data_IF_687274027191
#
_entry.id   IF_687274027191
#
_cell.length_a   1.000
_cell.length_b   1.000
_cell.length_c   1.000
_cell.angle_alpha   90.00
_cell.angle_beta   90.00
_cell.angle_gamma   90.00
#
_symmetry.space_group_name_H-M   'P 1'
#
loop_
_entity.id
_entity.type
_entity.pdbx_description
1 polymer ?
#
# COMPACT_ATOMS: atom_id res chain seq x y z
N UNK A 1 -0.64 -8.85 -36.58
CA UNK A 1 -0.55 -8.14 -35.36
C UNK A 1 0.37 -8.49 -34.54
N UNK A 2 1.11 -9.88 -34.01
CA UNK A 2 1.82 -10.48 -33.23
C UNK A 2 3.20 -10.06 -33.53
N UNK A 3 3.65 -10.12 -34.76
CA UNK A 3 4.69 -9.88 -35.70
C UNK A 3 5.31 -8.32 -34.93
N UNK A 4 3.91 -7.33 -34.91
CA UNK A 4 4.25 -5.83 -34.68
C UNK A 4 4.41 -5.57 -33.28
N UNK A 5 3.94 -6.30 -32.22
CA UNK A 5 4.12 -6.07 -30.94
C UNK A 5 5.61 -6.35 -30.37
N UNK A 6 5.96 -7.67 -31.11
CA UNK A 6 7.17 -7.94 -30.88
C UNK A 6 8.47 -6.86 -30.69
N UNK A 7 8.25 -6.18 -31.56
CA UNK A 7 9.36 -5.02 -32.08
C UNK A 7 9.24 -4.14 -31.11
N UNK A 8 8.32 -4.00 -30.14
CA UNK A 8 7.93 -3.01 -29.23
C UNK A 8 8.90 -2.82 -27.87
N UNK A 9 9.11 -4.19 -27.58
CA UNK A 9 9.94 -4.31 -26.31
C UNK A 9 10.93 -4.67 -26.58
N UNK A 10 11.97 -5.08 -25.62
CA UNK A 10 13.35 -5.04 -25.64
C UNK A 10 13.48 -6.42 -25.02
N UNK A 11 12.44 -6.84 -23.87
CA UNK A 11 12.82 -8.25 -23.44
C UNK A 11 10.78 -8.44 -23.23
N UNK A 12 10.26 -9.67 -23.01
CA UNK A 12 9.24 -10.06 -21.86
C UNK A 12 9.76 -10.83 -21.02
N UNK A 13 10.93 -11.13 -21.04
CA UNK A 13 11.81 -12.03 -20.06
C UNK A 13 11.00 -11.49 -18.48
N UNK A 14 10.46 -12.88 -17.92
CA UNK A 14 10.43 -12.62 -16.14
C UNK A 14 8.92 -11.67 -16.25
N UNK A 15 8.70 -11.42 -17.01
CA UNK A 15 7.33 -10.75 -16.38
C UNK A 15 6.32 -11.12 -16.81
N UNK A 16 4.58 -10.93 -17.34
CA UNK A 16 3.96 -11.23 -16.99
C UNK A 16 3.18 -11.09 -18.24
N UNK A 17 3.71 -10.87 -19.35
CA UNK A 17 3.98 -10.52 -21.01
C UNK A 17 4.54 -12.00 -21.45
N UNK A 18 5.47 -12.50 -20.87
CA UNK A 18 6.00 -14.51 -21.22
C UNK A 18 5.24 -15.02 -20.84
N UNK A 19 4.60 -15.25 -19.23
CA UNK A 19 3.91 -16.38 -18.77
C UNK A 19 3.23 -15.71 -17.29
N UNK A 20 2.10 -16.22 -16.93
CA UNK A 20 1.50 -16.12 -15.81
C UNK A 20 1.45 -17.62 -14.87
N UNK A 21 1.10 -17.24 -13.74
CA UNK A 21 0.49 -18.01 -12.89
C UNK A 21 -1.56 -17.85 -12.61
N UNK A 22 -1.90 -19.13 -13.09
CA UNK A 22 -3.24 -19.53 -13.03
C UNK A 22 -3.43 -20.46 -11.82
N UNK A 23 -4.56 -20.42 -11.47
CA UNK A 23 -5.39 -21.45 -10.56
C UNK A 23 -5.31 -22.64 -11.25
N UNK A 24 -5.18 -24.04 -11.10
CA UNK A 24 -5.45 -25.58 -11.19
C UNK A 24 -6.92 -25.26 -11.11
N UNK A 25 -7.68 -25.22 -11.67
CA UNK A 25 -9.53 -25.63 -11.40
C UNK A 25 -9.81 -26.70 -10.58
N UNK A 26 -9.05 -27.96 -10.69
CA UNK A 26 -9.61 -29.41 -10.04
C UNK A 26 -8.44 -29.09 -8.55
N UNK A 27 -7.57 -28.37 -8.08
CA UNK A 27 -7.17 -28.41 -6.86
C UNK A 27 -7.33 -27.25 -5.92
N UNK A 28 -8.08 -26.55 -6.21
CA UNK A 28 -8.46 -25.49 -5.38
C UNK A 28 -7.43 -24.72 -5.29
N UNK A 29 -6.97 -23.70 -4.28
CA UNK A 29 -5.53 -23.00 -3.84
C UNK A 29 -4.24 -24.01 -4.17
N UNK A 30 -4.30 -25.42 -4.19
CA UNK A 30 -3.17 -26.18 -3.59
C UNK A 30 -1.98 -25.74 -4.91
N UNK A 31 -2.66 -25.83 -6.21
CA UNK A 31 -1.31 -25.22 -7.07
C UNK A 31 -1.79 -24.37 -8.60
N UNK A 32 -0.65 -24.38 -8.86
CA UNK A 32 -0.63 -22.82 -9.97
C UNK A 32 -0.22 -23.69 -10.87
N UNK A 33 -0.64 -23.50 -11.69
CA UNK A 33 -0.50 -23.82 -13.34
C UNK A 33 0.52 -22.37 -14.19
N UNK A 34 1.34 -23.13 -14.69
CA UNK A 34 2.08 -22.18 -15.54
C UNK A 34 1.06 -21.47 -16.86
N UNK A 35 1.18 -20.60 -17.39
CA UNK A 35 0.06 -20.07 -18.58
C UNK A 35 0.53 -19.12 -19.66
N UNK A 36 0.34 -19.21 -20.93
CA UNK A 36 0.57 -17.79 -21.45
C UNK A 36 0.43 -16.64 -21.18
N UNK A 37 1.87 -15.49 -21.01
CA UNK A 37 1.22 -14.22 -20.72
C UNK A 37 0.66 -13.46 -21.34
N UNK A 38 0.13 -12.59 -20.78
CA UNK A 38 -1.10 -11.75 -21.13
C UNK A 38 0.03 -10.81 -22.63
N UNK A 39 -1.38 -10.40 -23.52
CA UNK A 39 -0.84 -9.62 -25.01
C UNK A 39 -0.65 -8.34 -24.46
N UNK A 40 0.47 -7.78 -25.00
CA UNK A 40 0.52 -6.21 -25.26
C UNK A 40 -0.74 -5.92 -25.59
N UNK A 41 -1.49 -4.74 -25.13
CA UNK A 41 -1.94 -3.92 -25.59
C UNK A 41 -1.27 -2.89 -25.91
N UNK A 42 -1.69 -1.96 -26.95
CA UNK A 42 -1.43 -0.52 -27.33
C UNK A 42 -2.77 0.31 -27.71
N UNK A 43 -2.00 1.08 -26.54
CA UNK A 43 -3.57 2.25 -26.58
C UNK A 43 -3.07 3.19 -27.84
N UNK A 44 -3.73 2.97 -28.81
CA UNK A 44 -3.59 3.77 -30.32
C UNK A 44 -4.84 4.85 -30.09
N UNK A 45 -5.74 4.99 -29.29
CA UNK A 45 -6.93 6.01 -29.11
C UNK A 45 -6.19 7.02 -28.30
N UNK A 46 -5.38 6.92 -27.45
CA UNK A 46 -4.22 7.92 -26.94
C UNK A 46 -3.38 8.80 -27.88
N UNK A 47 -3.02 7.83 -28.75
CA UNK A 47 -1.94 8.49 -29.91
C UNK A 47 -1.80 7.51 -31.12
N UNK A 48 -1.95 7.65 -32.14
CA UNK A 48 -2.19 6.92 -33.64
C UNK A 48 -1.24 6.73 -33.44
N UNK A 49 -0.87 5.16 -34.00
CA UNK A 49 0.71 4.62 -34.82
C UNK A 49 1.07 5.84 -36.30
N UNK A 50 2.16 6.02 -36.14
CA UNK A 50 3.20 6.48 -36.92
C UNK A 50 4.07 5.19 -37.87
N UNK A 51 3.59 5.65 -39.28
CA UNK A 51 4.99 4.51 -39.56
C UNK A 51 6.77 5.13 -38.84
N UNK A 52 7.47 4.01 -38.84
CA UNK A 52 8.71 4.29 -38.56
C UNK A 52 8.88 4.78 -36.66
N UNK A 53 7.75 4.84 -35.99
CA UNK A 53 7.59 5.04 -34.92
C UNK A 53 8.47 4.41 -33.99
N UNK A 54 8.08 2.71 -33.96
CA UNK A 54 8.62 2.13 -33.26
C UNK A 54 10.43 2.00 -33.11
N UNK A 55 10.65 2.13 -34.44
CA UNK A 55 12.46 2.43 -34.94
C UNK A 55 12.82 3.56 -34.42
N UNK A 56 12.48 4.52 -33.86
CA UNK A 56 12.97 5.77 -33.11
C UNK A 56 12.44 6.19 -32.20
N UNK A 57 12.05 5.11 -31.33
CA UNK A 57 11.69 5.58 -29.61
C UNK A 57 12.96 5.54 -29.10
N UNK A 58 12.91 6.93 -28.09
CA UNK A 58 14.14 6.36 -27.09
C UNK A 58 13.15 6.46 -25.57
N UNK A 59 14.36 5.64 -25.03
CA UNK A 59 13.36 5.36 -23.44
C UNK A 59 13.99 7.05 -22.84
N UNK A 60 12.66 7.13 -22.33
CA UNK A 60 12.70 8.45 -21.59
C UNK A 60 13.21 8.02 -19.97
N UNK A 61 12.67 7.28 -19.41
CA UNK A 61 12.59 7.08 -18.03
C UNK A 61 12.37 5.52 -18.00
N UNK A 62 12.78 4.65 -17.05
CA UNK A 62 12.61 3.25 -16.56
C UNK A 62 12.16 3.38 -15.10
N UNK A 63 10.76 2.95 -14.37
CA UNK A 63 10.93 3.14 -12.95
C UNK A 63 10.13 1.30 -12.27
N UNK A 64 10.45 1.37 -11.19
CA UNK A 64 9.45 0.08 -10.57
C UNK A 64 8.22 0.57 -9.66
N UNK A 65 7.21 0.29 -9.53
CA UNK A 65 5.58 0.74 -8.93
C UNK A 65 6.00 -0.61 -8.18
N UNK A 66 5.81 -0.29 -7.04
CA UNK A 66 5.10 -1.31 -5.96
C UNK A 66 3.97 -0.78 -5.52
N UNK A 67 3.55 -1.10 -4.55
CA UNK A 67 2.06 -1.09 -3.74
C UNK A 67 1.30 -1.86 -2.85
N UNK A 68 0.68 -1.12 -2.11
CA UNK A 68 -0.17 -2.23 -0.74
C UNK A 68 1.33 -3.39 -0.60
N UNK A 69 2.43 -2.89 0.25
CA UNK A 69 3.40 -4.11 0.59
C UNK A 69 2.39 -4.17 2.32
N UNK A 70 1.88 -4.10 2.52
CA UNK A 70 1.23 -3.98 3.55
C UNK A 70 2.05 -4.72 5.10
N UNK A 71 3.41 -4.16 5.10
CA UNK A 71 4.68 -4.77 6.06
C UNK A 71 3.53 -4.90 7.39
N UNK A 72 2.89 -5.93 7.83
CA UNK A 72 1.38 -5.93 9.20
C UNK A 72 2.37 -6.70 10.50
N UNK A 73 1.62 -6.12 11.41
CA UNK A 73 1.40 -6.84 12.36
C UNK A 73 0.19 -7.31 12.77
N UNK A 74 0.41 -8.91 12.32
CA UNK A 74 -0.61 -9.55 12.57
C UNK A 74 -1.24 -10.03 13.59
N UNK A 75 -0.53 -9.80 14.48
CA UNK A 75 -0.76 -9.74 16.08
C UNK A 75 -1.11 -9.05 16.99
N UNK A 76 -1.41 -7.37 15.99
CA UNK A 76 -1.91 -6.52 16.74
C UNK A 76 -3.18 -6.48 17.34
N UNK A 77 -3.71 -5.48 18.27
CA UNK A 77 -4.57 -6.07 19.08
C UNK A 77 -5.93 -4.97 18.38
N UNK A 78 -5.17 -4.25 17.17
CA UNK A 78 -6.30 -3.45 16.64
C UNK A 78 -7.14 -4.06 15.99
N UNK A 79 -6.45 -5.03 14.71
CA UNK A 79 -6.83 -5.76 13.65
C UNK A 79 -8.69 -5.96 13.91
N UNK A 80 -9.57 -5.78 13.03
CA UNK A 80 -10.73 -5.99 12.63
C UNK A 80 -11.10 -7.35 12.37
N UNK A 81 -10.44 -8.62 12.45
CA UNK A 81 -10.89 -9.19 11.95
C UNK A 81 -12.08 -10.59 12.06
N UNK A 82 -12.42 -10.17 13.22
CA UNK A 82 -13.95 -10.34 13.38
C UNK A 82 -15.13 -10.02 13.05
N UNK A 83 -14.69 -9.30 11.86
CA UNK A 83 -15.44 -8.93 10.70
C UNK A 83 -15.74 -9.84 9.52
N UNK A 84 -14.42 -10.12 9.82
CA UNK A 84 -14.61 -11.12 8.27
C UNK A 84 -15.30 -11.73 7.82
N UNK A 85 -16.56 -12.44 8.83
CA UNK A 85 -18.16 -12.60 7.92
C UNK A 85 -18.89 -11.88 7.48
N UNK A 86 -18.65 -10.99 7.37
CA UNK A 86 -19.48 -9.49 6.85
C UNK A 86 -18.40 -8.62 5.95
N UNK A 87 -17.31 -8.54 5.94
CA UNK A 87 -16.32 -7.86 5.10
C UNK A 87 -15.34 -9.15 5.18
N UNK A 88 -15.13 -9.69 4.11
CA UNK A 88 -14.09 -10.68 3.90
C UNK A 88 -12.50 -10.09 4.27
N UNK A 89 -12.32 -8.99 2.95
CA UNK A 89 -10.96 -8.15 3.84
C UNK A 89 -10.81 -8.24 4.85
N UNK A 90 -11.28 -7.88 6.13
CA UNK A 90 -10.99 -8.01 7.57
C UNK A 90 -10.24 -9.15 7.89
N UNK A 91 -9.64 -9.75 7.40
CA UNK A 91 -8.87 -10.98 7.97
C UNK A 91 -8.50 -11.67 6.01
N UNK A 92 -6.87 -11.90 6.11
CA UNK A 92 -6.12 -12.31 4.91
C UNK A 92 -5.76 -13.38 5.00
N UNK A 93 -5.56 -14.61 5.00
CA UNK A 93 -4.68 -15.34 5.35
C UNK A 93 -3.39 -15.75 4.98
N UNK A 94 -2.46 -14.81 4.22
CA UNK A 94 -1.52 -14.81 3.86
C UNK A 94 -0.63 -13.57 4.92
N UNK A 95 -1.45 -12.83 5.31
CA UNK A 95 -0.89 -11.16 6.04
C UNK A 95 0.49 -11.95 6.51
N UNK A 96 0.71 -12.71 7.18
CA UNK A 96 1.83 -12.81 8.31
C UNK A 96 3.23 -13.59 6.91
N UNK A 97 3.14 -13.79 6.16
CA UNK A 97 4.12 -13.91 5.04
C UNK A 97 4.50 -12.50 4.33
N UNK A 98 4.00 -11.50 4.46
CA UNK A 98 4.49 -9.95 4.43
C UNK A 98 5.70 -9.81 4.20
N UNK A 99 6.71 -9.64 5.80
CA UNK A 99 7.85 -8.95 5.56
C UNK A 99 8.62 -10.36 4.65
N UNK A 100 8.53 -11.22 4.77
CA UNK A 100 9.10 -12.42 3.75
C UNK A 100 8.86 -11.89 2.24
N UNK A 101 7.55 -11.67 2.01
CA UNK A 101 7.12 -11.61 0.81
C UNK A 101 7.75 -9.87 -0.08
N UNK A 102 7.91 -8.88 1.10
CA UNK A 102 8.42 -7.55 0.85
C UNK A 102 9.93 -7.94 0.75
N UNK A 103 10.43 -8.54 1.65
CA UNK A 103 12.26 -8.94 1.28
C UNK A 103 12.35 -9.59 -0.04
N UNK A 104 11.69 -10.71 -0.47
CA UNK A 104 11.53 -11.32 -1.92
C UNK A 104 11.00 -10.67 -2.78
N UNK A 105 10.21 -9.36 -3.15
CA UNK A 105 10.23 -8.52 -3.44
C UNK A 105 11.33 -7.69 -4.04
N UNK A 106 11.87 -7.26 -3.02
CA UNK A 106 13.35 -6.41 -2.70
C UNK A 106 14.63 -6.91 -3.93
N UNK A 107 14.34 -8.33 -3.14
CA UNK A 107 15.72 -9.55 -4.11
C UNK A 107 15.00 -9.35 -5.45
N UNK A 108 13.83 -9.33 -6.29
CA UNK A 108 13.47 -9.83 -7.34
C UNK A 108 13.47 -8.63 -8.15
N UNK A 109 13.65 -7.27 -7.61
CA UNK A 109 13.55 -5.67 -8.35
C UNK A 109 15.14 -5.78 -8.47
N UNK A 110 15.70 -6.08 -7.70
CA UNK A 110 17.16 -5.69 -7.75
C UNK A 110 18.02 -6.78 -8.74
N UNK A 111 17.63 -8.36 -9.03
CA UNK A 111 17.90 -9.03 -9.88
C UNK A 111 17.83 -8.63 -11.39
N UNK A 112 16.31 -7.24 -11.49
CA UNK A 112 16.16 -6.90 -12.87
C UNK A 112 17.44 -5.89 -13.76
N UNK A 113 17.45 -6.21 -14.58
CA UNK A 113 19.09 -5.26 -15.09
C UNK A 113 18.13 -3.82 -15.95
N UNK A 114 16.39 -3.93 -16.26
CA UNK A 114 16.12 -2.82 -16.52
C UNK A 114 14.49 -3.21 -17.24
N UNK A 115 13.53 -2.25 -17.45
CA UNK A 115 12.55 -2.21 -18.15
C UNK A 115 12.28 -2.94 -19.48
N UNK A 116 11.51 -4.00 -19.40
CA UNK A 116 11.22 -4.72 -20.93
C UNK A 116 10.83 -4.16 -21.86
N UNK A 117 10.40 -2.66 -21.58
CA UNK A 117 10.34 -1.96 -22.81
C UNK A 117 11.37 -1.44 -23.74
N UNK A 118 12.09 -0.24 -22.35
CA UNK A 118 13.61 -0.22 -23.51
C UNK A 118 14.67 -0.88 -22.96
N UNK A 119 15.14 -1.73 -21.76
CA UNK A 119 15.86 -2.50 -21.75
C UNK A 119 17.28 -1.22 -20.85
N UNK A 120 16.13 -0.29 -20.84
CA UNK A 120 16.89 1.12 -20.04
C UNK A 120 16.81 0.84 -18.16
N UNK A 121 18.25 0.90 -17.50
CA UNK A 121 18.20 0.88 -16.33
C UNK A 121 17.38 1.41 -15.56
N UNK A 122 16.21 0.59 -14.13
CA UNK A 122 15.46 1.70 -13.84
C UNK A 122 16.52 3.18 -13.05
N UNK A 123 15.84 4.09 -13.10
CA UNK A 123 15.91 5.59 -12.89
C UNK A 123 14.94 5.87 -11.38
N UNK A 124 14.17 5.10 -10.97
CA UNK A 124 13.63 4.90 -9.25
C UNK A 124 12.82 4.11 -9.20
N UNK A 125 12.46 3.52 -7.79
CA UNK A 125 11.41 2.66 -7.35
C UNK A 125 10.48 3.66 -6.25
N UNK A 126 9.02 3.37 -6.60
CA UNK A 126 8.28 4.34 -6.04
C UNK A 126 7.18 3.38 -5.38
N UNK A 127 7.03 3.14 -3.83
CA UNK A 127 5.78 2.34 -3.11
C UNK A 127 4.97 3.73 -2.87
N UNK A 128 4.02 2.58 -3.45
CA UNK A 128 2.34 3.80 -3.80
C UNK A 128 1.20 3.60 -2.64
N UNK A 129 1.89 3.51 -1.29
CA UNK A 129 0.99 3.51 -0.18
C UNK A 129 0.69 2.21 0.49
N UNK A 130 0.00 2.02 1.23
CA UNK A 130 -0.60 0.85 1.69
C UNK A 130 0.82 0.41 2.23
N UNK A 131 1.93 0.96 2.96
CA UNK A 131 3.20 0.56 3.41
C UNK A 131 3.02 -0.64 4.48
N UNK A 132 2.22 0.29 5.59
CA UNK A 132 2.21 -0.57 6.58
C UNK A 132 0.06 -0.83 6.55
N UNK A 133 0.29 -1.46 7.68
CA UNK A 133 -1.64 -2.21 7.86
C UNK A 133 -2.25 -1.41 8.70
N UNK A 134 -1.91 -1.21 10.28
CA UNK A 134 -2.38 -0.91 11.31
C UNK A 134 -1.44 0.39 11.64
N UNK A 135 -0.79 0.85 10.88
CA UNK A 135 -0.22 1.97 10.86
C UNK A 135 0.67 2.36 12.41
N UNK A 136 1.09 1.01 12.77
CA UNK A 136 1.88 1.40 13.96
C UNK A 136 3.61 1.61 13.46
N UNK A 137 3.90 2.40 14.36
CA UNK A 137 5.50 2.46 14.58
C UNK A 137 6.58 1.70 14.48
N UNK A 138 6.00 0.28 15.12
CA UNK A 138 6.52 -1.51 14.77
C UNK A 138 6.34 -1.46 13.14
N UNK A 139 5.21 -1.61 12.40
CA UNK A 139 4.77 -2.00 11.37
C UNK A 139 6.21 -1.18 10.27
N UNK A 140 6.11 0.14 10.79
CA UNK A 140 6.96 1.60 9.48
C UNK A 140 8.60 1.63 9.77
N UNK A 141 8.65 1.00 11.03
CA UNK A 141 10.21 0.56 11.11
C UNK A 141 10.52 -0.38 10.22
N UNK A 142 9.58 -1.37 10.20
CA UNK A 142 9.74 -2.75 9.41
C UNK A 142 9.99 -2.47 7.60
N UNK A 143 9.03 -2.18 7.66
CA UNK A 143 8.77 -1.56 6.47
C UNK A 143 10.01 -0.78 5.73
N UNK A 144 10.66 0.61 6.60
CA UNK A 144 11.79 1.08 6.14
C UNK A 144 13.16 0.37 6.34
N UNK A 145 13.14 -0.32 7.39
CA UNK A 145 14.09 -1.25 7.18
C UNK A 145 14.47 -1.98 6.38
N UNK A 146 13.24 -3.17 5.85
CA UNK A 146 13.20 -4.08 4.69
C UNK A 146 13.24 -3.26 3.39
N UNK A 147 12.99 -2.13 3.00
CA UNK A 147 13.35 -1.25 1.88
C UNK A 147 14.75 -0.51 1.97
N UNK A 148 15.24 -0.11 3.21
CA UNK A 148 16.41 0.39 2.94
C UNK A 148 17.69 -0.61 3.43
N UNK A 149 17.40 -1.88 3.89
CA UNK A 149 18.26 -2.68 3.88
C UNK A 149 18.49 -2.98 5.37
N UNK A 150 18.36 -4.15 5.63
CA UNK A 150 18.34 -4.55 6.91
C UNK A 150 17.96 -5.88 7.73
N UNK A 151 17.91 -6.12 9.25
CA UNK A 151 17.01 -7.08 9.89
C UNK A 151 15.81 -6.81 10.58
N UNK A 152 14.79 -7.42 10.25
CA UNK A 152 13.72 -7.10 11.28
C UNK A 152 13.47 -8.49 11.86
N UNK A 153 12.39 -8.43 13.19
CA UNK A 153 12.26 -9.82 13.55
C UNK A 153 10.38 -9.20 13.44
N UNK A 154 9.67 -9.92 12.26
CA UNK A 154 8.68 -9.75 12.48
C UNK A 154 7.30 -10.14 13.29
N UNK A 155 7.81 -9.64 14.54
CA UNK A 155 6.92 -10.33 15.60
C UNK A 155 6.57 -9.44 16.77
N UNK A 156 5.49 -9.59 17.85
CA UNK A 156 5.15 -8.21 18.50
C UNK A 156 4.73 -9.04 19.46
N UNK A 157 4.16 -8.62 21.04
CA UNK A 157 3.91 -9.26 21.83
C UNK A 157 4.85 -10.59 22.18
N UNK A 158 4.36 -11.95 22.53
CA UNK A 158 4.97 -12.82 23.28
C UNK A 158 5.92 -13.21 21.97
N UNK A 159 7.41 -13.47 22.60
CA UNK A 159 8.45 -13.83 21.73
C UNK A 159 8.55 -15.52 21.32
N UNK A 160 7.66 -16.14 22.01
CA UNK A 160 7.56 -17.83 21.81
C UNK A 160 6.52 -18.40 21.43
N UNK A 161 5.60 -17.55 21.24
CA UNK A 161 4.18 -18.21 20.28
C UNK A 161 3.06 -16.58 19.89
N UNK A 162 2.87 -17.33 18.94
CA UNK A 162 2.13 -16.43 18.17
C UNK A 162 0.46 -16.48 18.61
N UNK A 163 -0.10 -14.91 18.80
CA UNK A 163 -0.92 -14.48 19.42
C UNK A 163 -1.92 -13.87 18.24
N UNK A 164 -2.18 -14.43 17.71
CA UNK A 164 -3.57 -13.88 16.58
C UNK A 164 -5.07 -14.82 16.14
N UNK A 165 -5.43 -14.38 15.83
CA UNK A 165 -7.05 -15.22 15.42
C UNK A 165 -7.15 -16.57 14.97
N UNK A 166 -5.65 -16.69 14.22
CA UNK A 166 -5.40 -17.88 13.65
C UNK A 166 -5.38 -18.61 14.76
N UNK A 167 -4.27 -18.68 15.80
CA UNK A 167 -4.21 -19.44 17.17
C UNK A 167 -5.50 -19.46 17.72
N UNK A 168 -6.84 -18.85 17.87
CA UNK A 168 -7.78 -18.74 18.83
C UNK A 168 -8.49 -19.58 18.96
N UNK A 169 -8.34 -20.90 17.70
CA UNK A 169 -9.34 -21.77 17.47
C UNK A 169 -11.08 -21.52 16.79
N UNK A 170 -10.98 -20.96 16.54
CA UNK A 170 -12.00 -20.11 15.36
C UNK A 170 -11.85 -20.53 14.08
N UNK A 171 -12.43 -21.76 13.66
CA UNK A 171 -12.18 -22.44 12.12
C UNK A 171 -12.67 -21.73 11.05
N UNK A 172 -13.72 -20.06 11.57
CA UNK A 172 -13.50 -19.03 10.39
C UNK A 172 -11.88 -18.61 9.84
N UNK A 173 -10.84 -18.61 10.79
CA UNK A 173 -9.38 -18.53 10.63
C UNK A 173 -8.63 -19.46 9.82
N UNK A 174 -7.76 -19.02 8.70
CA UNK A 174 -6.72 -19.73 8.52
C UNK A 174 -5.69 -20.13 9.79
N UNK A 175 -5.62 -21.42 10.12
CA UNK A 175 -4.66 -21.98 11.17
C UNK A 175 -3.91 -23.11 10.18
N UNK A 176 -2.16 -22.40 9.45
CA UNK A 176 -1.83 -23.34 8.55
C UNK A 176 -1.05 -24.84 9.91
N UNK A 177 -0.98 -24.81 11.27
CA UNK A 177 -0.73 -25.69 11.98
C UNK A 177 -1.69 -26.67 11.92
N UNK A 178 -3.11 -26.45 12.29
CA UNK A 178 -3.85 -27.00 12.91
C UNK A 178 -4.02 -27.80 12.18
N UNK A 179 -4.58 -29.27 12.57
CA UNK A 179 -5.35 -30.23 12.15
C UNK A 179 -6.78 -30.30 12.01
N UNK A 180 -7.02 -29.04 12.23
CA UNK A 180 -8.54 -28.48 12.38
C UNK A 180 -9.03 -28.18 11.03
N UNK A 181 -10.02 -28.35 10.08
CA UNK A 181 -10.64 -28.44 8.93
C UNK A 181 -11.37 -27.04 8.81
N UNK A 182 -10.39 -26.12 8.67
CA UNK A 182 -11.10 -24.40 8.61
C UNK A 182 -11.73 -24.04 7.63
N UNK A 183 -12.22 -23.00 7.35
CA UNK A 183 -12.82 -22.70 5.83
C UNK A 183 -11.84 -22.54 4.99
N UNK A 184 -10.44 -22.09 4.91
CA UNK A 184 -9.33 -22.13 4.06
C UNK A 184 -8.96 -23.29 3.58
N UNK A 185 -8.75 -24.44 4.83
CA UNK A 185 -8.38 -25.69 4.09
C UNK A 185 -9.57 -26.16 3.40
N UNK A 186 -10.33 -25.99 3.12
CA UNK A 186 -11.61 -26.90 2.64
C UNK A 186 -11.26 -26.29 0.89
N UNK A 187 -11.13 -25.06 1.28
CA UNK A 187 -10.93 -24.44 -0.13
C UNK A 187 -9.69 -24.86 -0.70
N UNK A 188 -8.58 -25.28 0.12
CA UNK A 188 -7.53 -26.18 -0.63
C UNK A 188 -5.99 -25.52 -0.24
N UNK A 189 -6.23 -24.37 1.03
CA UNK A 189 -4.96 -23.85 1.72
C UNK A 189 -4.23 -24.83 2.46
N UNK A 190 -2.77 -24.68 2.32
CA UNK A 190 -1.94 -26.03 2.66
C UNK A 190 -2.02 -26.16 4.08
N UNK A 191 -1.72 -27.15 4.70
CA UNK A 191 -0.91 -27.86 6.15
C UNK A 191 0.77 -27.62 6.26
N UNK A 192 0.87 -26.77 7.17
CA UNK A 192 2.34 -26.10 7.05
C UNK A 192 2.52 -26.42 8.77
N UNK A 193 3.65 -27.23 8.83
CA UNK A 193 4.01 -27.38 10.16
C UNK A 193 5.06 -26.49 10.42
N UNK A 194 5.24 -26.26 11.65
CA UNK A 194 6.07 -25.35 11.96
C UNK A 194 5.82 -23.40 11.23
N UNK A 195 4.98 -23.20 10.59
CA UNK A 195 4.31 -21.89 9.96
C UNK A 195 5.01 -20.65 10.84
N UNK A 196 4.42 -20.65 12.20
CA UNK A 196 4.09 -19.62 12.93
C UNK A 196 5.50 -19.43 13.46
N UNK A 197 6.59 -19.87 14.20
CA UNK A 197 8.29 -20.16 14.01
C UNK A 197 8.85 -19.90 12.99
N UNK A 198 8.18 -19.67 11.62
CA UNK A 198 8.99 -19.48 10.19
C UNK A 198 8.56 -17.59 10.44
N UNK A 199 7.20 -17.26 10.49
CA UNK A 199 7.06 -16.08 9.90
C UNK A 199 7.65 -15.19 11.36
N UNK A 200 7.39 -15.83 12.39
CA UNK A 200 8.39 -14.91 13.57
C UNK A 200 10.13 -14.80 13.73
N UNK A 201 10.54 -15.78 12.84
CA UNK A 201 12.00 -16.00 12.57
C UNK A 201 12.37 -14.47 12.20
N UNK A 202 13.55 -13.81 12.41
CA UNK A 202 14.51 -13.01 11.54
C UNK A 202 14.30 -12.58 9.99
N UNK A 203 13.81 -11.75 9.52
CA UNK A 203 13.70 -11.46 7.89
C UNK A 203 14.72 -10.77 7.62
N UNK A 204 15.59 -10.80 6.53
CA UNK A 204 16.92 -10.21 6.20
C UNK A 204 16.17 -9.30 4.86
N UNK A 205 16.29 -8.02 4.66
CA UNK A 205 16.77 -7.80 2.98
C UNK A 205 17.94 -6.99 2.23
N UNK A 206 18.18 -6.83 1.22
CA UNK A 206 19.82 -6.03 0.84
C UNK A 206 19.15 -5.02 1.09
N UNK A 207 18.05 -4.13 0.64
CA UNK A 207 17.75 -2.81 0.88
C UNK A 207 17.66 -2.77 -0.63
N UNK A 208 16.35 -2.06 -1.81
CA UNK A 208 16.54 -1.38 -2.82
C UNK A 208 17.83 -0.85 -3.00
N UNK A 209 18.21 -1.17 -4.72
CA UNK A 209 19.18 -0.65 -4.88
C UNK A 209 19.19 0.32 -5.75
N UNK A 210 18.40 0.69 -5.89
CA UNK A 210 17.61 2.23 -7.07
C UNK A 210 17.25 2.94 -6.11
N UNK A 211 17.09 4.50 -6.33
CA UNK A 211 16.91 5.42 -5.34
C UNK A 211 15.31 4.95 -5.27
N UNK A 212 14.76 5.66 -4.50
CA UNK A 212 13.10 4.90 -4.25
C UNK A 212 12.44 5.75 -3.04
N UNK A 213 10.78 6.39 -3.50
CA UNK A 213 10.07 6.93 -2.80
C UNK A 213 9.02 6.38 -2.39
N UNK A 214 8.15 7.23 -1.25
CA UNK A 214 7.56 6.84 -0.60
C UNK A 214 6.11 7.30 -0.82
N UNK A 215 5.06 7.46 -0.97
CA UNK A 215 3.30 7.81 -1.44
C UNK A 215 2.95 7.21 0.27
N UNK A 216 1.79 8.14 0.25
CA UNK A 216 1.46 7.64 1.86
C UNK A 216 -0.28 6.77 1.54
N UNK A 217 -0.95 5.70 2.28
CA UNK A 217 -1.54 5.19 1.53
C UNK A 217 -2.92 5.12 2.95
N UNK A 218 -3.84 4.54 2.61
CA UNK A 218 -5.02 4.72 3.81
C UNK A 218 -5.12 3.46 4.95
N UNK A 219 -4.03 2.76 4.75
CA UNK A 219 -3.64 1.95 6.03
C UNK A 219 -1.99 2.57 6.41
N UNK A 220 -1.29 3.48 5.99
CA UNK A 220 -0.66 4.36 6.73
C UNK A 220 -0.83 5.38 7.51
N UNK A 221 -2.63 5.74 7.65
CA UNK A 221 -3.29 6.46 8.48
C UNK A 221 -4.41 5.88 9.53
N UNK A 222 -4.92 5.18 8.90
CA UNK A 222 -6.38 4.14 9.72
C UNK A 222 -6.09 2.94 10.35
N UNK A 223 -6.33 2.26 11.19
CA UNK A 223 -6.78 1.13 11.18
C UNK A 223 -7.20 -0.09 10.25
N UNK A 224 -6.09 -0.69 9.68
CA UNK A 224 -6.69 -1.32 8.28
C UNK A 224 -7.40 -0.87 7.68
N UNK A 225 -6.62 0.72 7.28
CA UNK A 225 -7.34 1.60 6.20
C UNK A 225 -8.98 1.94 6.00
N UNK A 226 -9.32 2.05 7.70
CA UNK A 226 -10.68 2.25 7.61
C UNK A 226 -10.99 3.17 8.12
N UNK A 227 -10.42 2.90 9.76
CA UNK A 227 -10.86 3.53 11.05
C UNK A 227 -10.18 4.62 11.50
N UNK A 228 -9.87 5.82 12.01
CA UNK A 228 -9.35 6.60 12.08
C UNK A 228 -9.00 6.06 13.81
N UNK A 229 -7.73 6.44 13.90
CA UNK A 229 -6.82 5.84 15.07
C UNK A 229 -7.77 6.22 16.50
N UNK A 230 -7.95 7.59 16.59
CA UNK A 230 -8.43 8.19 17.55
C UNK A 230 -9.76 7.89 18.11
N UNK A 231 -10.69 6.64 17.52
CA UNK A 231 -11.86 6.15 17.15
C UNK A 231 -12.44 5.41 18.93
N UNK A 232 -12.36 6.29 19.75
CA UNK A 232 -13.34 5.85 21.07
C UNK A 232 -12.09 4.97 21.18
N UNK A 233 -13.03 3.84 21.69
CA UNK A 233 -12.50 2.43 22.27
C UNK A 233 -11.20 2.03 21.83
N UNK A 234 -10.98 1.97 20.52
CA UNK A 234 -9.71 1.52 19.62
C UNK A 234 -8.55 2.15 19.90
N UNK A 235 -8.71 3.50 20.28
CA UNK A 235 -7.49 4.14 20.55
C UNK A 235 -6.38 3.70 21.69
N UNK A 236 -6.88 2.87 22.68
CA UNK A 236 -6.52 2.61 23.75
C UNK A 236 -5.91 1.46 23.89
N UNK A 237 -6.64 0.90 22.84
CA UNK A 237 -6.03 -0.54 22.65
C UNK A 237 -4.75 -1.03 22.09
N UNK A 238 -4.24 -0.45 21.44
CA UNK A 238 -3.36 -0.74 20.79
C UNK A 238 -2.35 -1.19 20.97
N UNK A 239 -2.05 -0.45 22.39
CA UNK A 239 -0.83 -1.25 23.67
C UNK A 239 -1.31 -2.40 24.37
N UNK A 240 -2.24 -2.49 24.09
CA UNK A 240 -2.91 -3.41 25.61
C UNK A 240 -2.91 -4.85 25.17
N UNK A 241 -2.99 -5.35 26.50
CA UNK A 241 -3.13 -7.29 26.58
C UNK A 241 -4.20 -7.52 25.83
N UNK A 242 -5.13 -6.66 25.42
CA UNK A 242 -6.35 -7.28 24.99
C UNK A 242 -6.88 -7.07 23.66
N UNK A 243 -7.42 -8.41 22.74
CA UNK A 243 -7.75 -7.95 21.65
C UNK A 243 -9.52 -8.32 21.69
N UNK A 244 -9.45 -7.63 20.55
CA UNK A 244 -11.03 -7.36 20.52
C UNK A 244 -11.07 -9.04 19.66
N UNK A 245 -12.46 -9.49 19.84
CA UNK A 245 -12.56 -10.82 18.89
C UNK A 245 -14.19 -10.87 18.71
N UNK A 246 -15.03 -9.93 18.65
CA UNK A 246 -16.30 -10.15 18.51
C UNK A 246 -16.79 -8.91 19.29
N UNK A 247 -18.25 -8.53 19.02
CA UNK A 247 -19.09 -8.32 19.94
C UNK A 247 -20.36 -9.15 20.64
N UNK A 248 -20.81 -9.24 21.29
CA UNK A 248 -21.38 -10.00 22.01
C UNK A 248 -23.26 -9.98 21.12
N UNK A 249 -23.43 -9.09 20.59
CA UNK A 249 -24.72 -9.26 19.69
C UNK A 249 -24.25 -8.94 18.20
N UNK A 250 -24.69 -9.33 17.47
CA UNK A 250 -25.08 -9.34 15.90
C UNK A 250 -24.95 -7.58 15.50
N UNK A 251 -25.70 -6.66 16.55
CA UNK A 251 -26.42 -5.67 15.82
C UNK A 251 -25.18 -4.15 16.04
N UNK A 252 -24.11 -4.72 16.85
CA UNK A 252 -23.23 -4.21 17.44
C UNK A 252 -22.18 -4.54 16.64
N UNK A 253 -21.99 -5.31 16.27
CA UNK A 253 -21.36 -6.14 14.92
C UNK A 253 -21.46 -4.99 13.69
N UNK A 254 -22.71 -5.24 13.58
CA UNK A 254 -23.05 -4.56 12.21
C UNK A 254 -22.88 -3.38 12.27
N UNK A 255 -23.37 -2.85 13.23
CA UNK A 255 -23.18 -0.59 13.52
C UNK A 255 -21.81 -0.74 13.49
N UNK A 256 -20.97 -1.31 13.89
CA UNK A 256 -19.76 -1.43 13.82
C UNK A 256 -19.05 -1.13 12.38
N UNK A 257 -19.21 -2.27 12.04
CA UNK A 257 -19.32 -2.57 10.21
C UNK A 257 -19.55 -1.48 9.25
N UNK A 258 -20.81 -0.95 9.74
CA UNK A 258 -21.79 0.44 8.80
C UNK A 258 -20.41 1.64 9.21
N UNK A 259 -20.27 2.09 10.49
CA UNK A 259 -19.58 3.29 10.77
C UNK A 259 -18.00 3.01 10.34
N UNK A 260 -17.18 1.75 9.91
CA UNK A 260 -16.45 1.07 9.15
C UNK A 260 -16.31 1.60 7.84
N UNK A 261 -17.21 1.67 7.17
CA UNK A 261 -17.78 1.69 5.71
C UNK A 261 -18.42 3.73 5.61
N UNK A 262 -18.28 4.28 6.39
CA UNK A 262 -18.67 5.27 6.17
C UNK A 262 -19.93 6.11 6.23
N UNK A 263 -21.21 5.09 7.27
CA UNK A 263 -22.26 5.08 7.16
C UNK A 263 -22.91 5.88 8.67
N UNK A 264 -21.78 6.76 8.63
CA UNK A 264 -22.01 7.78 10.49
C UNK A 264 -20.87 7.09 11.65
N UNK A 265 -21.64 7.62 12.61
CA UNK A 265 -20.73 7.24 14.20
C UNK A 265 -21.04 5.77 14.32
N UNK A 266 -20.45 5.64 15.30
CA UNK A 266 -20.25 3.73 15.63
C UNK A 266 -21.74 3.80 17.04
N UNK A 267 -22.65 3.86 16.71
CA UNK A 267 -24.43 3.69 17.24
C UNK A 267 -24.46 2.43 18.05
N UNK A 268 -22.88 2.03 18.81
CA UNK A 268 -23.05 0.68 20.05
C UNK A 268 -24.40 0.68 20.91
N UNK A 269 -24.79 -0.11 21.05
CA UNK A 269 -25.83 -0.51 22.61
C UNK A 269 -25.16 0.47 23.81
N UNK A 270 -26.08 0.77 24.98
CA UNK A 270 -25.41 0.89 26.24
C UNK A 270 -24.62 -0.39 26.95
N UNK A 271 -25.10 -1.70 26.27
CA UNK A 271 -24.58 -2.84 26.83
C UNK A 271 -23.89 -3.79 25.94
N UNK A 272 -23.19 -3.27 25.12
CA UNK A 272 -22.43 -3.40 23.64
C UNK A 272 -21.03 -4.22 24.78
N UNK A 273 -20.83 -5.35 24.70
CA UNK A 273 -20.40 -6.61 25.63
C UNK A 273 -18.98 -6.84 24.51
N UNK A 274 -17.82 -6.10 24.39
CA UNK A 274 -16.70 -6.85 23.54
C UNK A 274 -16.08 -8.27 24.24
N UNK A 275 -16.20 -9.27 22.93
CA UNK A 275 -15.89 -10.46 23.36
C UNK A 275 -14.12 -10.60 23.04
N UNK A 276 -13.08 -10.41 23.70
CA UNK A 276 -11.80 -10.34 24.28
C UNK A 276 -11.04 -11.31 24.36
N UNK A 277 -10.05 -11.62 24.01
CA UNK A 277 -9.11 -12.80 23.89
C UNK A 277 -7.38 -11.68 24.93
N UNK A 278 -6.76 -12.62 25.91
CA UNK A 278 -5.35 -11.82 26.25
C UNK A 278 -4.57 -12.01 25.58
N UNK A 279 -3.63 -11.23 25.20
CA UNK A 279 -2.61 -11.08 24.41
C UNK A 279 -1.54 -10.70 25.08
N UNK A 280 -0.37 -10.26 24.89
CA UNK A 280 0.98 -9.79 25.56
C UNK A 280 1.04 -8.01 24.96
N UNK A 281 0.56 -7.35 25.70
CA UNK A 281 1.15 -6.02 25.69
C UNK A 281 2.52 -5.82 25.07
N UNK A 282 2.09 -4.90 24.11
CA UNK A 282 3.46 -4.51 23.56
C UNK A 282 3.54 -2.89 22.82
N UNK A 283 4.02 -2.38 23.46
CA UNK A 283 3.91 -0.61 23.52
C UNK A 283 5.06 -0.26 21.89
N UNK A 284 5.72 -0.99 21.11
CA UNK A 284 5.85 -0.75 20.01
C UNK A 284 4.79 -0.90 18.89
N UNK A 285 3.64 -0.89 19.29
CA UNK A 285 2.45 -0.72 18.51
C UNK A 285 1.56 0.25 19.03
N UNK A 286 1.96 1.64 19.20
CA UNK A 286 1.72 2.86 19.56
C UNK A 286 1.32 3.10 17.48
N UNK A 287 0.16 4.06 17.03
CA UNK A 287 0.02 4.54 16.07
C UNK A 287 0.63 5.32 15.63
N UNK A 288 1.55 5.84 14.74
CA UNK A 288 2.02 7.05 14.13
C UNK A 288 0.95 7.72 13.10
N UNK A 289 1.58 9.00 13.65
CA UNK A 289 0.73 10.20 12.83
C UNK A 289 2.03 10.51 11.48
N UNK A 290 0.51 11.08 10.82
CA UNK A 290 1.28 11.64 9.17
C UNK A 290 2.44 12.31 9.57
N UNK A 291 2.95 13.13 10.54
CA UNK A 291 4.05 13.87 10.90
C UNK A 291 5.46 13.03 11.18
N UNK A 292 4.55 11.59 12.09
CA UNK A 292 5.65 11.12 11.94
C UNK A 292 6.14 9.98 11.14
N UNK A 293 5.37 9.73 10.07
CA UNK A 293 5.32 9.24 9.27
C UNK A 293 6.70 9.56 8.37
N UNK A 294 6.48 11.47 7.68
CA UNK A 294 7.32 11.93 6.88
C UNK A 294 8.69 12.04 8.02
N UNK A 295 8.41 12.01 9.57
CA UNK A 295 9.75 12.19 10.78
C UNK A 295 10.31 10.61 10.53
N UNK A 296 10.03 9.92 10.30
CA UNK A 296 10.66 8.28 10.26
C UNK A 296 11.04 7.99 8.72
N UNK A 297 11.17 8.81 7.52
CA UNK A 297 11.72 8.97 6.53
C UNK A 297 13.13 9.64 6.47
N UNK A 298 12.88 10.89 7.50
CA UNK A 298 14.07 11.66 7.65
C UNK A 298 15.08 11.17 8.47
N UNK A 299 15.12 10.18 9.30
CA UNK A 299 15.89 9.44 10.50
C UNK A 299 16.96 9.24 9.19
N UNK A 300 18.06 9.17 9.94
CA UNK A 300 19.47 8.67 9.59
C UNK A 300 19.66 6.80 9.87
N UNK A 301 19.67 6.49 8.83
CA UNK A 301 20.45 4.98 8.47
C UNK A 301 18.77 4.18 7.60
N UNK A 302 17.95 4.99 7.50
CA UNK A 302 16.85 4.75 6.52
C UNK A 302 17.03 4.50 5.63
N UNK A 303 18.20 5.63 4.93
CA UNK A 303 17.90 6.24 3.56
C UNK A 303 18.37 5.03 2.65
N UNK A 304 19.51 3.71 2.83
CA UNK A 304 19.48 3.03 1.66
C UNK A 304 19.59 3.62 0.65
N UNK A 305 19.51 3.07 -0.61
CA UNK A 305 19.94 3.74 -2.11
C UNK A 305 19.67 5.45 -2.15
N UNK A 306 19.11 5.81 -1.17
CA UNK A 306 18.37 7.43 -1.19
C UNK A 306 17.53 7.56 -2.10
N UNK A 307 17.02 9.01 -1.99
CA UNK A 307 17.38 9.75 -1.70
C UNK A 307 17.01 10.18 0.06
N UNK A 308 17.69 11.25 0.76
CA UNK A 308 17.43 11.54 2.17
C UNK A 308 16.06 11.87 1.98
N UNK A 309 14.98 11.08 3.21
CA UNK A 309 14.11 10.97 2.95
C UNK A 309 12.75 10.66 2.07
N UNK A 310 12.76 9.87 1.27
CA UNK A 310 12.17 9.08 0.43
C UNK A 310 11.44 10.15 -0.44
N UNK A 311 11.80 11.41 -0.67
CA UNK A 311 11.04 12.60 -1.43
C UNK A 311 10.38 13.33 -0.40
N UNK A 312 10.36 13.20 0.83
CA UNK A 312 9.66 14.20 1.58
C UNK A 312 11.24 15.25 2.41
N UNK A 313 10.75 16.03 2.43
CA UNK A 313 12.01 17.30 3.07
C UNK A 313 11.44 17.85 4.96
N UNK A 314 12.37 18.73 5.27
CA UNK A 314 12.07 19.26 6.18
C UNK A 314 11.31 20.17 6.07
N UNK A 315 11.06 20.60 5.26
CA UNK A 315 9.85 21.57 4.52
C UNK A 315 8.28 20.89 4.69
N UNK A 316 8.52 19.85 4.48
CA UNK A 316 7.35 19.00 4.30
C UNK A 316 7.04 18.30 5.85
N UNK A 317 7.50 17.93 6.49
CA UNK A 317 7.78 17.71 8.03
C UNK A 317 6.81 19.30 8.87
N UNK A 318 7.48 20.10 8.72
CA UNK A 318 6.86 21.12 9.61
C UNK A 318 5.76 21.39 8.41
N UNK A 319 5.30 21.44 7.19
CA UNK A 319 4.39 21.18 6.98
C UNK A 319 2.85 20.36 7.08
N UNK A 320 3.80 19.24 7.82
CA UNK A 320 2.72 17.72 7.95
C UNK A 320 2.25 17.80 6.54
N UNK A 321 2.92 17.92 5.50
CA UNK A 321 2.66 17.39 4.09
C UNK A 321 2.95 16.18 2.90
N UNK A 322 2.24 15.11 2.82
CA UNK A 322 2.41 14.33 2.36
C UNK A 322 2.91 14.01 1.14
N UNK A 323 2.60 15.02 0.37
CA UNK A 323 3.06 14.93 -1.70
C UNK A 323 4.26 16.33 -1.24
N UNK A 324 4.79 14.99 -2.44
CA UNK A 324 5.74 16.11 -3.00
C UNK A 324 6.08 16.26 -4.58
N UNK A 325 7.10 16.46 -5.11
CA UNK A 325 7.74 16.21 -6.66
C UNK A 325 9.20 15.17 -6.56
N UNK A 326 9.76 14.82 -7.50
CA UNK A 326 10.94 14.57 -7.64
C UNK A 326 11.60 14.31 -8.94
N UNK A 327 12.25 14.00 -9.38
CA UNK A 327 13.29 13.58 -10.81
C UNK A 327 13.31 12.30 -10.74
N UNK A 328 12.27 11.76 -12.05
CA UNK A 328 12.85 10.35 -12.25
C UNK A 328 14.36 10.43 -13.58
N UNK A 329 13.79 11.42 -14.13
CA UNK A 329 15.03 11.73 -15.08
C UNK A 329 14.84 12.81 -15.94
N UNK A 330 15.87 13.30 -17.01
CA UNK A 330 16.22 14.39 -17.29
C UNK A 330 14.87 15.06 -17.82
N UNK A 331 13.67 15.48 -17.82
CA UNK A 331 12.54 16.10 -18.59
C UNK A 331 11.72 15.34 -18.02
N UNK A 332 11.73 14.55 -17.26
CA UNK A 332 10.78 13.64 -16.68
C UNK A 332 10.47 14.00 -15.17
N UNK A 333 9.58 14.47 -14.27
CA UNK A 333 9.04 14.98 -13.19
C UNK A 333 8.22 13.84 -12.57
N UNK A 334 8.49 13.58 -11.16
CA UNK A 334 7.27 12.57 -10.54
C UNK A 334 6.69 13.39 -9.92
N UNK A 335 5.37 13.39 -9.49
CA UNK A 335 4.62 14.15 -8.75
C UNK A 335 3.75 12.49 -7.64
N UNK A 336 4.37 12.80 -6.01
CA UNK A 336 3.42 12.01 -5.26
C UNK A 336 2.20 13.21 -4.36
N UNK A 337 1.14 12.07 -4.57
CA UNK A 337 -0.17 12.60 -4.43
C UNK A 337 -0.20 12.00 -2.91
N UNK A 338 -0.59 12.61 -2.26
CA UNK A 338 -1.45 12.27 -0.82
C UNK A 338 -2.78 11.87 -1.18
N UNK A 339 -3.70 10.91 -1.36
CA UNK A 339 -4.91 10.63 -1.74
C UNK A 339 -5.37 9.97 -0.37
N UNK A 340 -5.03 10.06 0.70
CA UNK A 340 -5.37 9.62 1.81
C UNK A 340 -6.67 10.77 2.37
N UNK A 341 -7.42 10.02 3.46
CA UNK A 341 -8.49 11.41 4.13
C UNK A 341 -8.74 10.61 5.46
N UNK A 342 -7.91 11.98 5.96
CA UNK A 342 -8.00 11.75 7.65
C UNK A 342 -9.36 11.28 8.63
N UNK A 343 -10.19 11.69 7.85
CA UNK A 343 -11.51 11.20 7.95
C UNK A 343 -11.62 9.75 8.60
N UNK A 344 -11.04 9.29 7.92
CA UNK A 344 -10.97 7.59 7.62
C UNK A 344 -11.59 7.23 6.31
N UNK A 345 -12.09 5.57 6.33
CA UNK A 345 -12.41 5.03 5.51
C UNK A 345 -11.61 4.51 4.37
N UNK A 346 -12.07 3.58 3.35
CA UNK A 346 -11.28 2.87 2.46
C UNK A 346 -11.04 4.08 1.31
N UNK A 347 -11.94 4.82 0.84
CA UNK A 347 -11.96 5.62 -0.48
C UNK A 347 -10.82 6.90 -0.19
N UNK A 348 -10.48 7.16 -1.39
CA UNK A 348 -9.13 8.66 -1.14
C UNK A 348 -9.95 10.04 -1.31
N UNK A 349 -9.10 11.00 -1.34
CA UNK A 349 -9.65 12.28 -1.77
C UNK A 349 -8.30 13.27 -1.96
N UNK A 350 -8.41 14.45 -2.52
CA UNK A 350 -7.64 15.36 -2.53
C UNK A 350 -7.75 16.25 -1.72
N UNK A 351 -7.26 17.20 -0.76
CA UNK A 351 -7.38 18.55 -0.24
C UNK A 351 -7.30 19.78 -1.05
N UNK A 352 -7.68 20.77 -0.35
CA UNK A 352 -7.97 21.77 -1.60
C UNK A 352 -6.51 22.89 -1.35
N UNK A 353 -5.59 22.56 -0.63
CA UNK A 353 -4.37 22.74 -0.19
C UNK A 353 -3.70 22.06 -1.51
N UNK A 354 -3.00 20.91 -1.33
CA UNK A 354 -2.47 19.85 -2.62
C UNK A 354 -3.22 20.17 -4.13
N UNK A 355 -4.55 20.04 -3.89
CA UNK A 355 -5.00 20.83 -5.54
C UNK A 355 -4.85 22.27 -6.22
N UNK A 356 -4.29 22.84 -4.98
CA UNK A 356 -4.12 24.14 -5.62
C UNK A 356 -2.25 24.19 -5.70
N UNK A 357 -1.67 23.29 -5.07
CA UNK A 357 -0.36 23.05 -5.38
C UNK A 357 -0.43 22.04 -6.27
N UNK A 358 -0.69 21.12 -6.66
CA UNK A 358 -0.82 20.39 -8.31
C UNK A 358 -0.98 21.10 -9.22
N UNK A 359 -2.08 21.88 -9.62
CA UNK A 359 -2.08 23.22 -10.74
C UNK A 359 -1.07 24.15 -10.27
N UNK A 360 -0.46 24.32 -9.59
CA UNK A 360 0.79 25.31 -9.65
C UNK A 360 1.74 24.55 -10.30
N UNK A 361 1.82 22.83 -9.61
CA UNK A 361 3.70 22.30 -10.41
C UNK A 361 3.09 22.20 -11.53
N UNK A 362 1.91 21.25 -12.12
CA UNK A 362 1.57 21.46 -13.70
C UNK A 362 1.96 22.81 -14.55
N UNK A 363 1.51 23.48 -14.48
CA UNK A 363 1.60 25.03 -14.92
C UNK A 363 2.96 25.47 -14.90
N UNK A 364 3.83 25.27 -13.93
CA UNK A 364 4.98 25.56 -13.96
C UNK A 364 5.96 24.73 -14.94
N UNK A 365 5.54 23.56 -15.31
CA UNK A 365 6.41 22.89 -16.28
C UNK A 365 5.58 22.90 -17.58
N UNK A 366 4.94 23.80 -17.69
CA UNK A 366 3.89 23.22 -19.31
C UNK A 366 4.12 24.46 -19.62
N UNK A 367 5.09 24.80 -21.06
CA UNK A 367 5.05 25.80 -22.03
C UNK A 367 3.65 26.81 -22.00
N UNK A 368 2.60 25.88 -22.65
CA UNK A 368 1.21 25.86 -22.60
C UNK A 368 0.18 25.47 -21.42
N UNK A 369 -0.71 26.16 -21.16
CA UNK A 369 -1.90 25.52 -20.07
C UNK A 369 -2.98 26.27 -20.51
N UNK A 370 -4.16 25.93 -19.47
CA UNK A 370 -4.92 26.73 -19.64
C UNK A 370 -6.11 26.65 -18.36
N UNK A 371 -5.97 28.30 -18.15
CA UNK A 371 -6.78 28.73 -16.38
C UNK A 371 -8.14 28.14 -16.08
N UNK A 372 -9.03 28.12 -14.73
CA UNK A 372 -9.65 28.03 -14.67
C UNK A 372 -10.88 28.22 -15.43
N UNK A 373 -11.05 29.42 -16.05
CA UNK A 373 -11.85 30.26 -16.87
C UNK A 373 -11.72 29.58 -18.55
N UNK A 374 -10.61 28.40 -18.89
CA UNK A 374 -10.38 28.27 -19.88
C UNK A 374 -9.69 29.29 -20.86
N UNK A 375 -8.71 30.07 -20.39
CA UNK A 375 -8.16 30.97 -20.86
C UNK A 375 -6.65 30.50 -21.04
N UNK A 376 -6.32 30.49 -22.49
CA UNK A 376 -5.20 29.62 -22.77
C UNK A 376 -4.01 30.99 -22.27
N UNK A 377 -2.43 30.30 -21.66
CA UNK A 377 -1.52 30.92 -21.03
C UNK A 377 -0.01 30.23 -22.24
N UNK A 378 0.60 30.80 -22.19
CA UNK A 378 2.20 30.59 -22.41
C UNK A 378 2.74 30.73 -21.66
N UNK A 379 3.91 30.05 -21.79
CA UNK A 379 5.21 29.86 -20.31
C UNK A 379 6.33 29.71 -21.48
N UNK A 380 7.08 30.73 -21.56
CA UNK A 380 9.02 30.58 -21.66
C UNK A 380 9.59 29.05 -20.90
N UNK A 381 9.11 28.67 -21.33
CA UNK A 381 9.59 27.16 -20.40
C UNK A 381 9.57 25.53 -20.99
N UNK A 382 10.62 24.65 -21.23
CA UNK A 382 10.74 23.70 -21.78
C UNK A 382 9.70 22.75 -20.77
N UNK A 383 8.56 22.22 -22.47
CA UNK A 383 7.89 20.97 -21.46
C UNK A 383 8.34 19.72 -20.47
N UNK A 384 7.60 19.46 -19.17
CA UNK A 384 8.21 18.46 -18.69
C UNK A 384 7.31 17.17 -18.48
N UNK A 385 7.78 16.37 -18.94
CA UNK A 385 6.53 14.65 -18.85
C UNK A 385 6.10 14.75 -17.34
N UNK A 386 5.20 14.48 -16.94
CA UNK A 386 4.81 14.85 -15.32
C UNK A 386 4.50 13.01 -15.15
N UNK A 387 4.56 12.39 -14.36
CA UNK A 387 4.01 11.32 -14.12
C UNK A 387 3.65 11.06 -12.51
N UNK A 388 2.16 11.26 -12.42
CA UNK A 388 1.50 11.01 -10.98
C UNK A 388 1.39 9.89 -10.07
N UNK A 389 1.50 9.78 -8.94
CA UNK A 389 2.05 8.82 -8.04
C UNK A 389 0.61 8.92 -6.80
N UNK A 390 -0.31 8.45 -7.31
CA UNK A 390 -1.07 8.25 -5.98
C UNK A 390 -1.40 6.38 -5.34
N UNK A 391 -2.02 6.67 -3.89
CA UNK A 391 -2.59 5.22 -3.71
C UNK A 391 -3.85 5.16 -4.43
N UNK A 392 -4.79 5.81 -3.77
CA UNK A 392 -6.28 5.72 -4.95
C UNK A 392 -5.65 6.40 -6.20
N UNK A 393 -6.42 5.15 -7.13
CA UNK A 393 -6.77 5.87 -8.26
C UNK A 393 -8.19 6.78 -8.54
N UNK A 394 -8.18 7.76 -9.31
CA UNK A 394 -9.13 8.31 -9.62
C UNK A 394 -10.74 7.79 -9.59
N UNK A 395 -10.87 6.54 -9.92
CA UNK A 395 -12.32 6.28 -9.27
C UNK A 395 -12.48 5.61 -7.89
N UNK A 396 -11.41 5.56 -7.31
CA UNK A 396 -11.61 5.44 -5.82
C UNK A 396 -11.32 6.46 -4.80
N UNK A 397 -11.36 7.72 -5.65
CA UNK A 397 -11.23 8.97 -4.90
C UNK A 397 -12.69 9.65 -4.21
N UNK A 398 -13.50 8.77 -4.02
CA UNK A 398 -15.03 9.12 -4.16
C UNK A 398 -15.20 9.82 -2.30
N UNK A 399 -14.01 9.58 -1.25
CA UNK A 399 -14.63 10.40 0.08
C UNK A 399 -14.95 11.79 0.47
N UNK A 400 -15.95 12.55 0.28
CA UNK A 400 -16.39 13.06 0.45
C UNK A 400 -16.17 13.71 2.16
N UNK A 401 -15.96 12.71 2.36
CA UNK A 401 -15.79 13.01 4.42
C UNK A 401 -14.76 14.01 4.70
N UNK A 402 -15.51 15.40 5.69
CA UNK A 402 -14.77 16.28 6.12
C UNK A 402 -13.65 16.16 6.97
N UNK A 403 -12.04 16.17 7.33
CA UNK A 403 -11.72 15.59 8.41
C UNK A 403 -12.20 16.74 9.36
N UNK A 404 -11.72 16.73 10.67
CA UNK A 404 -11.74 17.55 11.71
C UNK A 404 -10.59 18.20 12.11
N UNK A 405 -9.45 18.16 11.43
CA UNK A 405 -8.19 18.91 11.13
C UNK A 405 -8.19 20.35 10.45
N UNK A 406 -9.35 20.24 10.00
CA UNK A 406 -9.74 21.38 9.36
C UNK A 406 -8.84 21.51 7.76
N UNK A 407 -8.56 20.37 7.49
CA UNK A 407 -8.25 20.36 5.86
C UNK A 407 -9.31 20.72 4.76
N UNK A 408 -10.75 20.86 5.40
CA UNK A 408 -11.37 22.31 4.07
C UNK A 408 -12.01 21.09 3.19
N UNK A 409 -12.21 21.56 1.97
CA UNK A 409 -12.60 21.26 0.75
C UNK A 409 -11.91 20.28 0.53
N UNK A 410 -12.84 18.97 -0.07
CA UNK A 410 -12.32 17.66 -0.92
C UNK A 410 -12.71 17.57 -1.97
N UNK A 411 -11.69 17.35 -2.81
CA UNK A 411 -11.69 17.19 -4.49
C UNK A 411 -12.07 15.43 -4.93
N UNK A 412 -12.94 15.12 -5.21
CA UNK A 412 -12.73 14.07 -6.00
C UNK A 412 -12.87 13.64 -7.56
N UNK A 413 -12.33 12.56 -7.82
CA UNK A 413 -12.17 12.05 -8.67
C UNK A 413 -13.51 11.30 -9.54
N UNK A 414 -14.06 11.64 -11.05
CA UNK A 414 -12.64 11.91 -11.96
C UNK A 414 -13.24 13.87 -12.52
N UNK A 415 -12.77 14.08 -11.48
CA UNK A 415 -13.43 16.02 -11.54
C UNK A 415 -12.06 16.57 -12.23
#
# INVERSE_FOLDING_TARGET
>A
TLAHASKRLHSTSGTTLEQVGLRDPGSGYRRIKAQRGYPLVVREELARGKSGRDDRRDGLASFVQVTDLHVTDVQSPMRVEFLHPLAGPAFRPQEALGPLATASLVRRVNALQGGPATGRAFDAFVSTGDNTDNHEHVELDWYLTLLAGGTIVPNTGARDRWESVQTFGNPLFYNPESHCNDIYKRAGFPQVDGYFRRVMAPVSSSGVKIPWYAVFGNHDDSIQGTLPSDWGLLKTMYTSDRKITGFASDNDTKAYLQAAQGNGPVALSNDAASLTRQITADERRVPFTPFEFIKAHLRDGVNGSGPHGHGFSEDDLNAVRGYYTFSIANGVTGISLDSTNRAGYTDGSIDDRQWKWLKSVLRAGSSVYYDDLGVRHHHDVSDTMFVLFSHHDSMTMNNPVLPGDGTGIRHLGPE
#
